data_IF_554633671717
#
_entry.id   IF_554633671717
#
_cell.length_a   1.000
_cell.length_b   1.000
_cell.length_c   1.000
_cell.angle_alpha   90.00
_cell.angle_beta   90.00
_cell.angle_gamma   90.00
#
_symmetry.space_group_name_H-M   'P 1'
#
loop_
_entity.id
_entity.type
_entity.pdbx_description
1 polymer ?
#
# COMPACT_ATOMS: atom_id res chain seq x y z
N UNK A 1 -20.44 -29.98 32.82
CA UNK A 1 -21.13 -28.38 31.96
C UNK A 1 -21.58 -27.74 32.43
N UNK A 2 -21.54 -26.38 32.49
CA UNK A 2 -22.79 -25.08 33.07
C UNK A 2 -23.54 -25.41 31.64
N UNK A 3 -25.02 -25.35 31.88
CA UNK A 3 -25.97 -25.49 30.39
C UNK A 3 -27.24 -24.88 31.03
N UNK A 4 -27.60 -23.42 30.15
CA UNK A 4 -28.61 -22.75 31.34
C UNK A 4 -28.93 -22.41 32.56
N UNK A 5 -27.41 -21.95 33.49
CA UNK A 5 -27.32 -21.74 34.55
C UNK A 5 -27.00 -22.79 35.32
N UNK A 6 -27.65 -24.15 35.01
CA UNK A 6 -26.99 -25.98 35.76
C UNK A 6 -26.16 -26.11 35.42
N UNK A 7 -25.22 -27.15 36.14
CA UNK A 7 -24.56 -28.09 35.78
C UNK A 7 -24.75 -29.73 35.16
N UNK A 8 -24.51 -30.43 34.34
CA UNK A 8 -25.05 -31.48 33.73
C UNK A 8 -23.40 -31.85 33.67
N UNK A 9 -23.71 -33.54 34.14
CA UNK A 9 -22.69 -34.29 34.00
C UNK A 9 -22.44 -35.00 32.37
N UNK A 10 -21.22 -34.69 31.97
CA UNK A 10 -20.85 -35.32 30.81
C UNK A 10 -20.51 -36.53 30.79
N UNK A 11 -19.68 -37.13 31.95
CA UNK A 11 -19.44 -38.63 31.66
C UNK A 11 -18.60 -38.91 33.25
N UNK A 12 -17.98 -40.28 33.02
CA UNK A 12 -17.18 -40.63 33.97
C UNK A 12 -16.15 -40.88 33.64
N UNK A 13 -14.48 -40.75 33.87
CA UNK A 13 -13.55 -41.09 33.68
C UNK A 13 -12.81 -41.58 34.62
N UNK A 14 -11.91 -43.20 34.67
CA UNK A 14 -10.60 -43.43 35.50
C UNK A 14 -9.15 -43.09 35.73
N UNK A 15 -9.51 -41.99 34.30
CA UNK A 15 -8.25 -41.82 34.27
C UNK A 15 -8.11 -39.79 35.04
N UNK A 16 -7.05 -39.63 34.64
CA UNK A 16 -6.51 -37.87 34.95
C UNK A 16 -7.54 -37.09 34.12
N UNK A 17 -8.17 -37.12 33.02
CA UNK A 17 -7.93 -36.69 31.99
C UNK A 17 -9.24 -36.67 31.71
N UNK A 18 -10.11 -35.94 30.80
CA UNK A 18 -11.67 -36.03 29.85
C UNK A 18 -11.61 -35.14 29.02
N UNK A 19 -11.76 -36.05 27.38
CA UNK A 19 -11.69 -35.12 26.67
C UNK A 19 -13.57 -34.75 26.30
N UNK A 20 -13.84 -33.46 26.26
CA UNK A 20 -15.61 -33.28 26.19
C UNK A 20 -15.46 -32.70 24.26
N UNK A 21 -15.83 -33.66 23.65
CA UNK A 21 -16.41 -33.56 22.22
C UNK A 21 -17.67 -32.80 21.48
N UNK A 22 -17.58 -32.38 20.16
CA UNK A 22 -18.84 -31.85 19.85
C UNK A 22 -19.24 -30.35 20.35
N UNK A 23 -18.50 -29.41 20.98
CA UNK A 23 -18.16 -28.28 21.51
C UNK A 23 -18.82 -27.30 20.27
N UNK A 24 -19.93 -26.35 20.21
CA UNK A 24 -19.65 -25.38 19.32
C UNK A 24 -18.53 -24.25 19.09
N UNK A 25 -17.98 -23.76 18.19
CA UNK A 25 -17.07 -22.54 18.14
C UNK A 25 -17.08 -21.60 18.62
N UNK A 26 -16.18 -20.85 19.53
CA UNK A 26 -15.73 -19.66 20.03
C UNK A 26 -17.11 -19.65 20.90
N UNK A 27 -17.43 -20.53 22.00
CA UNK A 27 -18.12 -20.79 22.83
C UNK A 27 -17.49 -20.79 23.94
N UNK A 28 -17.80 -19.83 24.77
CA UNK A 28 -17.35 -19.92 26.59
C UNK A 28 -17.94 -21.40 27.28
N UNK A 29 -17.17 -21.96 28.14
CA UNK A 29 -17.24 -22.87 28.93
C UNK A 29 -17.19 -23.40 29.93
N UNK A 30 -17.54 -23.78 30.93
CA UNK A 30 -17.89 -23.48 32.42
C UNK A 30 -17.83 -25.03 32.76
N UNK A 31 -16.64 -25.90 33.13
CA UNK A 31 -16.49 -27.08 34.41
C UNK A 31 -16.44 -27.05 35.49
N UNK A 32 -16.44 -28.22 36.27
CA UNK A 32 -15.76 -28.57 36.86
C UNK A 32 -16.20 -29.92 36.84
N UNK A 33 -15.18 -30.88 38.32
CA UNK A 33 -15.02 -32.13 38.23
C UNK A 33 -14.78 -32.80 39.51
N UNK A 34 -15.45 -34.17 40.07
CA UNK A 34 -15.46 -34.00 41.44
C UNK A 34 -14.83 -35.70 41.25
N UNK A 35 -13.92 -36.23 42.57
CA UNK A 35 -14.16 -37.67 42.30
C UNK A 35 -15.35 -38.45 42.71
N UNK A 36 -15.12 -40.02 42.82
CA UNK A 36 -16.28 -40.56 43.52
C UNK A 36 -15.71 -42.21 43.79
N UNK A 37 -16.03 -42.66 44.80
CA UNK A 37 -15.61 -44.30 45.27
C UNK A 37 -17.09 -44.79 45.62
N UNK A 38 -16.43 -45.97 44.56
CA UNK A 38 -18.31 -47.09 44.91
C UNK A 38 -17.58 -47.69 46.24
N UNK A 39 -18.92 -47.25 47.58
CA UNK A 39 -19.60 -48.42 48.52
C UNK A 39 -20.54 -49.01 48.71
N UNK A 40 -20.55 -50.43 48.34
CA UNK A 40 -21.75 -51.15 48.68
C UNK A 40 -21.88 -51.03 47.62
N UNK A 41 -21.98 -50.95 46.36
CA UNK A 41 -22.72 -50.47 44.87
C UNK A 41 -23.33 -49.17 44.85
N UNK A 42 -23.02 -48.03 45.36
CA UNK A 42 -23.26 -46.89 45.58
C UNK A 42 -22.56 -46.15 45.21
N UNK A 43 -22.38 -44.68 44.46
CA UNK A 43 -21.47 -43.45 44.13
C UNK A 43 -21.70 -42.64 45.51
N UNK A 44 -20.00 -42.77 46.15
CA UNK A 44 -20.09 -41.88 47.25
C UNK A 44 -19.64 -40.82 46.91
N UNK A 45 -19.35 -39.50 46.50
CA UNK A 45 -18.74 -38.43 45.59
C UNK A 45 -18.15 -37.15 46.72
N UNK A 46 -16.81 -37.13 46.44
CA UNK A 46 -16.25 -36.17 46.96
C UNK A 46 -16.63 -34.50 46.61
N UNK A 47 -16.02 -33.59 47.06
CA UNK A 47 -16.42 -32.30 46.63
C UNK A 47 -16.02 -31.29 45.09
N UNK A 48 -16.64 -31.23 44.73
CA UNK A 48 -16.55 -30.33 43.44
C UNK A 48 -14.88 -29.44 43.62
N UNK A 49 -14.21 -29.73 42.16
CA UNK A 49 -13.65 -28.61 41.96
C UNK A 49 -13.70 -27.08 41.62
N UNK A 50 -13.15 -26.12 42.00
CA UNK A 50 -13.04 -25.04 41.61
C UNK A 50 -13.65 -24.99 39.85
N UNK A 51 -14.53 -24.08 39.27
CA UNK A 51 -15.00 -23.40 38.21
C UNK A 51 -13.96 -23.71 37.33
N UNK A 52 -13.69 -23.77 36.14
CA UNK A 52 -12.80 -23.90 35.42
C UNK A 52 -13.93 -23.09 34.10
N UNK A 53 -12.82 -21.98 33.54
CA UNK A 53 -13.72 -21.26 32.57
C UNK A 53 -12.90 -21.46 30.83
N UNK A 54 -13.36 -21.49 30.02
CA UNK A 54 -12.34 -21.44 28.87
C UNK A 54 -13.33 -21.25 27.70
N UNK A 55 -13.01 -21.36 26.28
CA UNK A 55 -13.66 -21.12 25.36
C UNK A 55 -12.72 -21.84 24.53
N UNK A 56 -13.63 -22.29 23.24
CA UNK A 56 -13.36 -23.36 22.16
C UNK A 56 -12.76 -22.38 21.34
N UNK A 57 -12.11 -22.76 20.48
CA UNK A 57 -11.28 -21.85 19.20
C UNK A 57 -12.23 -21.27 18.07
N UNK A 58 -12.38 -20.78 17.55
CA UNK A 58 -13.30 -19.51 16.40
C UNK A 58 -12.79 -20.78 15.27
N UNK A 59 -14.14 -20.80 14.21
CA UNK A 59 -13.64 -21.03 12.85
C UNK A 59 -12.83 -20.34 12.21
N UNK A 60 -12.39 -20.67 11.20
CA UNK A 60 -11.59 -19.88 10.15
C UNK A 60 -12.35 -19.23 9.77
N UNK A 61 -11.40 -18.45 9.46
CA UNK A 61 -12.51 -16.52 8.68
C UNK A 61 -12.78 -16.89 6.99
N UNK A 62 -13.61 -16.74 6.55
CA UNK A 62 -14.35 -17.05 5.49
C UNK A 62 -14.30 -15.39 4.76
N UNK A 63 -14.35 -15.52 3.35
CA UNK A 63 -14.70 -14.36 2.48
C UNK A 63 -13.75 -12.64 2.58
N UNK A 64 -12.46 -13.54 3.01
CA UNK A 64 -11.53 -12.27 3.36
C UNK A 64 -11.74 -11.89 1.98
N UNK A 65 -11.40 -10.26 1.48
CA UNK A 65 -11.37 -9.58 0.21
C UNK A 65 -10.89 -8.22 0.29
N UNK A 66 -10.48 -7.71 -0.87
CA UNK A 66 -9.98 -6.17 -0.86
C UNK A 66 -11.46 -5.78 -0.89
N UNK A 67 -11.90 -4.66 -0.10
CA UNK A 67 -13.23 -4.05 -0.30
C UNK A 67 -12.99 -2.67 -1.25
N UNK A 68 -11.79 -1.78 -0.70
CA UNK A 68 -11.99 -0.58 -1.59
C UNK A 68 -10.04 -0.64 -1.31
N UNK A 69 -8.95 -0.34 -2.18
CA UNK A 69 -7.50 0.25 -2.90
C UNK A 69 -8.06 2.09 -2.70
N UNK A 70 -7.26 2.85 -1.63
CA UNK A 70 -7.01 3.87 -1.70
C UNK A 70 -4.87 4.38 -2.36
N UNK A 71 -4.39 5.42 -2.13
CA UNK A 71 -3.30 5.59 -2.83
C UNK A 71 -2.29 5.70 -1.33
N UNK A 72 -2.70 5.90 -0.39
CA UNK A 72 -2.09 4.66 0.87
C UNK A 72 -3.18 4.18 1.64
N UNK A 73 -3.51 3.52 1.33
CA UNK A 73 -4.72 2.49 2.15
C UNK A 73 -5.22 1.67 1.45
N UNK A 74 -5.50 0.27 2.03
CA UNK A 74 -6.14 -1.11 1.49
C UNK A 74 -7.47 -1.01 2.68
N UNK A 75 -8.88 -1.11 2.37
CA UNK A 75 -9.71 -1.93 3.18
C UNK A 75 -10.15 -3.31 3.00
N UNK A 76 -9.68 -4.29 3.91
CA UNK A 76 -10.16 -5.17 4.71
C UNK A 76 -11.49 -5.75 4.60
N UNK A 77 -12.43 -6.77 3.89
CA UNK A 77 -14.04 -6.86 4.82
C UNK A 77 -13.87 -8.50 4.54
N UNK A 78 -14.45 -9.09 5.52
CA UNK A 78 -15.05 -10.21 5.47
C UNK A 78 -16.20 -10.77 6.62
N UNK A 79 -16.34 -11.88 6.37
CA UNK A 79 -17.86 -12.88 6.73
C UNK A 79 -17.80 -13.03 8.54
N UNK A 80 -18.85 -12.42 8.79
CA UNK A 80 -18.86 -12.23 10.38
C UNK A 80 -18.30 -13.84 10.76
N UNK A 81 -18.26 -14.26 12.05
CA UNK A 81 -18.33 -15.25 12.74
C UNK A 81 -18.44 -14.87 14.21
N UNK A 82 -18.60 -16.22 14.98
CA UNK A 82 -18.68 -15.70 16.58
C UNK A 82 -16.98 -15.52 16.55
N UNK A 83 -16.92 -14.80 17.58
CA UNK A 83 -15.56 -14.02 17.96
C UNK A 83 -15.59 -13.20 18.78
N UNK A 84 -14.40 -13.14 19.89
CA UNK A 84 -14.66 -12.04 20.20
C UNK A 84 -13.86 -10.46 19.41
N UNK A 85 -13.12 -10.85 18.71
CA UNK A 85 -12.48 -9.84 17.76
C UNK A 85 -11.53 -10.19 17.12
N UNK A 86 -11.33 -9.92 15.53
CA UNK A 86 -10.48 -10.19 14.60
C UNK A 86 -9.09 -9.98 15.03
N UNK A 87 -7.89 -10.31 14.09
CA UNK A 87 -6.90 -10.43 13.96
C UNK A 87 -6.21 -9.83 12.80
N UNK A 88 -5.46 -8.98 12.21
CA UNK A 88 -5.34 -8.40 10.88
C UNK A 88 -3.42 -8.41 11.18
N UNK A 89 -3.62 -9.24 10.02
CA UNK A 89 -1.34 -9.47 9.55
C UNK A 89 -1.24 -8.81 8.63
N UNK A 90 -0.17 -8.54 7.95
CA UNK A 90 0.36 -7.91 7.07
C UNK A 90 1.83 -8.74 6.87
N UNK A 91 1.90 -9.64 5.61
CA UNK A 91 3.67 -9.70 5.49
C UNK A 91 4.67 -9.01 4.99
N UNK A 92 5.25 -8.50 5.77
CA UNK A 92 6.69 -7.23 6.18
C UNK A 92 7.57 -7.79 6.03
N UNK A 93 8.65 -7.31 5.23
CA UNK A 93 10.38 -8.04 5.21
C UNK A 93 9.96 -9.47 4.81
N UNK A 94 8.78 -10.49 4.37
CA UNK A 94 9.05 -11.72 4.11
C UNK A 94 8.08 -12.56 5.35
N UNK A 95 7.79 -11.75 6.86
CA UNK A 95 7.36 -12.03 8.00
C UNK A 95 5.97 -11.79 8.15
N UNK A 96 4.89 -12.42 8.68
CA UNK A 96 4.09 -12.02 8.95
C UNK A 96 3.66 -11.44 10.32
N UNK A 97 3.45 -10.13 10.26
CA UNK A 97 3.15 -9.01 11.44
C UNK A 97 1.44 -8.89 11.46
N UNK A 98 1.57 -8.82 13.05
CA UNK A 98 -0.17 -8.12 13.50
C UNK A 98 -0.01 -7.07 13.37
N UNK A 99 -0.79 -6.34 12.86
CA UNK A 99 -1.07 -4.96 12.29
C UNK A 99 -1.99 -3.77 13.08
N UNK A 100 -2.99 -5.12 13.45
CA UNK A 100 -4.23 -5.01 14.41
C UNK A 100 -5.24 -5.59 14.30
N UNK A 101 -6.26 -5.09 15.38
CA UNK A 101 -7.44 -5.95 16.08
C UNK A 101 -8.96 -4.96 15.53
N UNK A 102 -9.49 -5.68 15.64
CA UNK A 102 -11.38 -5.15 15.59
C UNK A 102 -12.29 -6.26 15.87
N UNK A 103 -13.35 -5.43 16.17
CA UNK A 103 -15.05 -6.41 16.23
C UNK A 103 -15.24 -6.36 15.40
N UNK A 104 -15.62 -5.49 14.49
CA UNK A 104 -15.92 -5.68 13.07
C UNK A 104 -15.62 -6.48 11.95
N UNK A 105 -16.64 -6.34 10.89
CA UNK A 105 -15.79 -7.15 9.64
C UNK A 105 -15.18 -6.46 8.89
N UNK A 106 -14.75 -5.61 8.95
CA UNK A 106 -13.81 -4.60 8.16
C UNK A 106 -12.79 -4.09 8.97
N UNK A 107 -11.29 -3.66 8.13
CA UNK A 107 -10.37 -2.66 8.58
C UNK A 107 -9.72 -2.17 6.89
N UNK A 108 -9.00 -0.97 8.07
CA UNK A 108 -8.27 -0.06 7.02
C UNK A 108 -7.73 -0.27 7.05
N UNK A 109 -5.95 -0.59 6.63
CA UNK A 109 -4.95 0.01 6.61
C UNK A 109 -4.12 1.36 5.63
N UNK A 110 -3.94 1.90 6.56
CA UNK A 110 -3.44 3.06 6.25
C UNK A 110 -1.74 3.42 5.93
N UNK A 111 -1.16 4.61 5.49
CA UNK A 111 0.42 4.51 5.57
C UNK A 111 1.14 3.58 4.80
N UNK A 112 0.36 2.55 3.72
CA UNK A 112 1.10 2.12 2.43
C UNK A 112 1.75 3.24 1.65
N UNK A 113 2.62 2.69 1.22
CA UNK A 113 3.39 3.58 -0.01
C UNK A 113 2.46 3.38 -1.08
N UNK A 114 2.08 4.66 -1.95
CA UNK A 114 1.70 4.86 -2.98
C UNK A 114 1.84 3.61 -4.19
N UNK A 115 1.59 3.65 -5.55
CA UNK A 115 1.65 2.38 -6.20
C UNK A 115 3.27 2.63 -6.67
N UNK A 116 3.68 1.70 -6.05
CA UNK A 116 5.20 0.93 -6.34
C UNK A 116 5.14 -0.45 -6.79
N UNK A 117 5.67 -1.17 -7.98
CA UNK A 117 5.38 -2.37 -8.04
C UNK A 117 5.15 -3.28 -6.31
N UNK A 118 4.74 -2.83 -5.37
CA UNK A 118 5.07 -3.56 -3.83
C UNK A 118 3.74 -4.42 -3.71
N UNK A 119 3.68 -5.73 -3.99
CA UNK A 119 2.29 -6.37 -3.62
C UNK A 119 1.98 -6.32 -1.92
N UNK A 120 1.09 -5.82 -1.52
CA UNK A 120 0.63 -6.10 -0.46
C UNK A 120 -0.10 -7.45 0.50
N UNK A 121 0.41 -8.17 1.19
CA UNK A 121 -0.31 -9.15 1.25
C UNK A 121 -0.93 -9.25 2.49
N UNK A 122 -1.97 -9.54 2.78
CA UNK A 122 -3.09 -9.73 4.27
C UNK A 122 -3.20 -11.11 4.48
N UNK A 123 -3.61 -11.29 5.92
CA UNK A 123 -4.17 -12.29 6.35
C UNK A 123 -5.13 -12.18 8.05
N UNK A 124 -5.90 -13.00 8.03
CA UNK A 124 -6.77 -12.51 9.44
C UNK A 124 -7.04 -13.92 10.16
N UNK A 125 -6.93 -13.61 11.37
CA UNK A 125 -7.86 -14.85 11.91
C UNK A 125 -9.02 -14.45 13.04
N UNK A 126 -9.67 -15.05 13.57
CA UNK A 126 -10.62 -14.86 14.71
C UNK A 126 -10.06 -14.86 16.03
N UNK A 127 -10.00 -14.46 17.28
CA UNK A 127 -10.23 -14.44 18.33
C UNK A 127 -11.14 -14.74 19.32
N UNK A 128 -11.36 -15.93 20.16
CA UNK A 128 -12.26 -15.52 21.33
C UNK A 128 -11.60 -15.21 22.59
N UNK A 129 -12.04 -14.47 23.45
CA UNK A 129 -11.35 -14.72 24.77
C UNK A 129 -12.03 -15.07 25.78
N UNK A 130 -11.60 -15.86 26.70
CA UNK A 130 -12.04 -16.64 27.84
C UNK A 130 -13.11 -15.34 28.62
N UNK A 131 -13.13 -15.12 30.06
CA UNK A 131 -13.45 -14.42 30.80
C UNK A 131 -12.56 -13.37 31.24
N UNK A 132 -13.22 -11.97 31.64
CA UNK A 132 -11.79 -11.36 31.75
C UNK A 132 -10.73 -11.58 32.88
N UNK A 133 -11.00 -12.80 33.85
CA UNK A 133 -10.35 -13.31 34.96
C UNK A 133 -9.57 -13.71 33.97
N UNK A 134 -9.42 -14.63 33.03
CA UNK A 134 -8.72 -15.66 32.49
C UNK A 134 -7.23 -15.13 31.61
N UNK A 135 -8.42 -14.22 31.26
CA UNK A 135 -7.31 -13.30 29.64
C UNK A 135 -6.86 -14.06 28.38
N UNK A 136 -6.89 -15.63 28.99
CA UNK A 136 -6.47 -16.14 27.26
C UNK A 136 -7.21 -16.11 26.22
N UNK A 137 -6.53 -16.06 25.16
CA UNK A 137 -7.09 -15.96 22.96
C UNK A 137 -6.73 -17.77 23.12
N UNK A 138 -8.19 -17.42 22.45
CA UNK A 138 -8.26 -19.01 21.80
C UNK A 138 -8.51 -18.87 20.21
N UNK A 139 -7.23 -18.94 19.76
CA UNK A 139 -7.35 -18.70 17.72
C UNK A 139 -7.88 -19.61 17.22
N UNK A 140 -8.88 -18.80 16.11
CA UNK A 140 -9.08 -19.56 14.89
C UNK A 140 -7.75 -20.20 13.93
N UNK A 141 -8.03 -20.98 12.79
CA UNK A 141 -7.00 -21.19 11.50
C UNK A 141 -7.43 -19.80 11.10
N UNK A 142 -5.83 -19.25 10.50
CA UNK A 142 -5.92 -18.03 9.24
C UNK A 142 -6.87 -18.21 7.96
N UNK A 143 -7.53 -17.22 7.48
CA UNK A 143 -7.77 -17.07 6.51
C UNK A 143 -7.63 -17.16 5.22
N UNK A 144 -7.29 -17.19 4.11
CA UNK A 144 -6.55 -17.59 2.52
C UNK A 144 -6.17 -15.78 2.90
N UNK A 145 -4.77 -15.52 2.26
CA UNK A 145 -4.45 -14.65 2.07
C UNK A 145 -5.01 -13.64 0.85
N UNK A 146 -4.99 -12.31 0.47
CA UNK A 146 -5.14 -11.53 -0.41
C UNK A 146 -4.17 -10.58 -0.64
N UNK A 147 -4.05 -10.50 -1.68
CA UNK A 147 -2.72 -9.57 -2.04
C UNK A 147 -3.70 -8.15 -2.70
N UNK A 148 -3.00 -6.81 -2.49
CA UNK A 148 -3.41 -5.26 -2.69
C UNK A 148 -2.38 -4.43 -3.40
N UNK A 149 -2.46 -3.87 -3.93
CA UNK A 149 -1.37 -2.61 -4.64
C UNK A 149 -2.25 -1.33 -4.57
N UNK A 150 -1.91 -0.54 -3.94
CA UNK A 150 -2.15 0.85 -3.47
C UNK A 150 -2.05 1.55 -4.98
N UNK A 151 -2.98 2.33 -4.98
CA UNK A 151 -3.31 3.26 -6.44
C UNK A 151 -2.06 4.48 -6.43
N UNK A 152 -1.79 4.76 -7.35
CA UNK A 152 -0.51 5.68 -8.13
C UNK A 152 -1.21 6.90 -7.14
N UNK A 153 -0.37 7.86 -6.45
CA UNK A 153 -0.54 9.05 -6.07
C UNK A 153 -0.91 9.79 -6.80
N UNK A 154 -2.32 10.73 -6.68
CA UNK A 154 -2.79 12.03 -7.61
C UNK A 154 -1.40 13.30 -7.20
N UNK A 155 -0.94 12.93 -6.11
CA UNK A 155 -0.10 13.95 -5.62
C UNK A 155 1.60 13.57 -6.76
N UNK A 156 1.19 14.90 -7.41
CA UNK A 156 2.61 14.91 -8.12
C UNK A 156 4.67 15.21 -6.87
N UNK A 157 5.08 14.12 -6.89
CA UNK A 157 5.82 14.30 -5.93
C UNK A 157 7.42 15.26 -6.43
N UNK A 158 8.51 15.59 -6.19
CA UNK A 158 9.49 15.89 -6.64
C UNK A 158 10.24 15.66 -7.47
N UNK A 159 10.22 13.69 -7.13
CA UNK A 159 11.01 12.67 -7.79
C UNK A 159 10.00 12.66 -8.93
N UNK A 160 8.63 12.60 -9.36
CA UNK A 160 7.85 12.27 -10.60
C UNK A 160 8.37 13.83 -11.22
N UNK A 161 8.54 14.95 -10.49
CA UNK A 161 9.25 16.28 -11.59
C UNK A 161 10.37 15.89 -12.16
N UNK A 162 10.96 15.47 -11.13
CA UNK A 162 12.57 14.83 -12.08
C UNK A 162 12.81 13.90 -13.18
N UNK A 163 12.10 13.15 -12.55
CA UNK A 163 11.83 11.86 -13.80
C UNK A 163 11.06 12.55 -15.12
N UNK A 164 10.27 13.13 -15.04
CA UNK A 164 9.50 14.02 -16.29
C UNK A 164 10.55 14.76 -16.61
N UNK A 165 11.41 15.87 -16.34
CA UNK A 165 12.86 16.45 -16.86
C UNK A 165 13.11 16.07 -17.42
N UNK A 166 13.76 14.62 -16.63
CA UNK A 166 14.98 13.83 -17.37
C UNK A 166 14.38 13.17 -18.33
N UNK A 167 13.62 12.53 -18.43
CA UNK A 167 12.41 12.36 -19.76
C UNK A 167 12.34 13.37 -21.07
N UNK A 168 11.83 14.20 -20.29
CA UNK A 168 12.08 15.40 -21.51
C UNK A 168 13.48 15.87 -22.46
N UNK A 169 14.09 16.09 -21.41
CA UNK A 169 15.63 16.21 -21.82
C UNK A 169 16.19 15.23 -23.13
N UNK A 170 15.49 13.64 -22.55
CA UNK A 170 16.00 12.49 -23.60
C UNK A 170 15.10 12.70 -24.30
N UNK A 171 14.21 13.31 -24.56
CA UNK A 171 13.22 13.09 -25.94
C UNK A 171 13.12 14.37 -26.64
N UNK A 172 13.88 15.84 -26.06
CA UNK A 172 14.15 16.80 -26.69
C UNK A 172 15.67 16.98 -27.36
N UNK A 173 16.79 15.79 -26.98
CA UNK A 173 18.09 15.46 -27.25
C UNK A 173 17.62 15.00 -28.97
N UNK A 174 16.65 13.26 -28.50
CA UNK A 174 16.07 12.73 -29.60
C UNK A 174 15.74 13.60 -30.68
N UNK A 175 15.18 14.26 -30.58
CA UNK A 175 14.58 15.23 -31.51
C UNK A 175 15.37 16.29 -32.28
N UNK A 176 16.57 16.52 -31.62
CA UNK A 176 17.48 17.41 -32.31
C UNK A 176 18.75 16.93 -33.93
N UNK A 177 17.71 16.00 -34.53
CA UNK A 177 18.27 15.32 -35.57
C UNK A 177 19.66 16.31 -36.13
N UNK A 178 18.53 17.43 -36.87
CA UNK A 178 19.63 18.78 -37.77
C UNK A 178 20.88 18.57 -37.11
N UNK A 179 20.66 18.56 -35.31
CA UNK A 179 22.61 18.97 -34.86
C UNK A 179 23.24 17.66 -34.67
N UNK A 180 22.28 16.26 -34.69
CA UNK A 180 23.48 14.99 -34.81
C UNK A 180 23.81 14.56 -36.24
N UNK A 181 22.87 14.98 -37.34
CA UNK A 181 23.73 15.40 -38.76
C UNK A 181 24.74 16.11 -38.61
N UNK A 182 24.73 17.42 -38.52
CA UNK A 182 25.78 18.30 -38.78
C UNK A 182 27.04 18.83 -37.80
N UNK A 183 26.43 17.71 -36.54
CA UNK A 183 27.55 18.45 -35.44
C UNK A 183 28.90 18.44 -35.59
N UNK A 184 29.54 17.51 -36.99
CA UNK A 184 31.23 17.90 -37.55
C UNK A 184 31.48 19.18 -37.84
N UNK A 185 30.09 20.19 -38.46
CA UNK A 185 30.59 21.21 -39.43
C UNK A 185 30.74 22.49 -37.83
N UNK A 186 30.17 22.36 -36.63
CA UNK A 186 30.56 22.98 -35.89
C UNK A 186 31.78 22.98 -35.16
N UNK A 187 32.46 22.01 -35.24
CA UNK A 187 34.30 22.54 -35.24
C UNK A 187 34.64 23.61 -35.59
N UNK A 188 34.36 23.74 -37.02
CA UNK A 188 34.50 24.69 -38.04
C UNK A 188 34.69 26.20 -36.97
N UNK A 189 33.80 26.39 -36.04
CA UNK A 189 33.06 27.56 -35.42
C UNK A 189 33.73 27.48 -33.93
N UNK A 190 34.78 26.86 -33.57
CA UNK A 190 35.91 27.05 -33.02
C UNK A 190 34.92 26.35 -31.36
N UNK A 191 34.21 25.65 -31.47
CA UNK A 191 32.97 24.86 -30.68
C UNK A 191 34.58 23.67 -29.60
N UNK A 192 34.67 23.88 -28.84
CA UNK A 192 36.03 22.75 -28.50
C UNK A 192 35.16 21.26 -27.59
N UNK A 193 34.32 20.56 -27.83
CA UNK A 193 33.80 19.84 -27.50
C UNK A 193 33.75 18.38 -28.04
N UNK A 194 34.08 17.23 -27.22
CA UNK A 194 34.57 16.44 -27.99
C UNK A 194 34.20 15.24 -28.53
N UNK A 195 32.85 15.71 -27.55
CA UNK A 195 31.82 14.78 -28.38
C UNK A 195 30.32 15.62 -28.22
N UNK A 196 29.13 15.29 -28.52
CA UNK A 196 27.90 15.74 -28.83
C UNK A 196 27.01 15.50 -27.29
N UNK A 197 27.34 14.53 -26.63
CA UNK A 197 26.80 14.29 -25.46
C UNK A 197 27.38 15.85 -24.66
N UNK A 198 28.72 16.02 -24.51
CA UNK A 198 29.70 16.70 -23.63
C UNK A 198 28.52 18.66 -24.35
N UNK A 199 28.51 18.62 -25.85
CA UNK A 199 28.15 19.60 -26.50
C UNK A 199 26.90 19.91 -25.55
N UNK A 200 25.49 18.89 -25.85
CA UNK A 200 24.41 19.05 -24.95
C UNK A 200 24.46 19.25 -23.49
N UNK A 201 25.15 18.17 -23.08
CA UNK A 201 25.57 19.02 -21.21
C UNK A 201 25.96 19.73 -20.80
N UNK A 202 26.81 20.63 -21.83
CA UNK A 202 26.84 22.23 -21.25
C UNK A 202 25.96 22.90 -21.18
N UNK A 203 24.92 22.65 -22.51
CA UNK A 203 23.65 23.63 -22.89
C UNK A 203 23.17 23.51 -21.63
N UNK A 204 22.46 22.23 -21.46
CA UNK A 204 21.72 21.92 -20.43
C UNK A 204 22.11 22.12 -18.82
N UNK A 205 23.42 22.42 -18.43
CA UNK A 205 23.95 23.06 -17.27
C UNK A 205 23.85 24.27 -17.22
N UNK A 206 24.17 25.79 -17.97
CA UNK A 206 24.27 26.54 -18.96
C UNK A 206 23.40 27.18 -18.53
N UNK A 207 22.21 26.42 -19.57
CA UNK A 207 20.85 27.99 -20.07
C UNK A 207 20.01 27.03 -18.74
N UNK A 208 19.84 28.54 -18.63
CA UNK A 208 18.08 28.95 -17.50
C UNK A 208 17.49 30.20 -18.11
N UNK A 209 15.98 29.95 -17.90
CA UNK A 209 15.31 30.92 -17.85
C UNK A 209 15.99 32.45 -17.38
N UNK A 210 16.83 32.59 -16.78
CA UNK A 210 17.31 33.97 -16.49
C UNK A 210 18.68 34.46 -16.89
N UNK A 211 19.11 33.66 -18.10
CA UNK A 211 20.07 33.55 -18.49
C UNK A 211 20.40 32.63 -20.34
N UNK A 212 19.41 32.31 -20.30
CA UNK A 212 18.92 31.65 -21.84
C UNK A 212 18.15 32.60 -22.56
N UNK A 213 18.41 32.82 -23.69
CA UNK A 213 17.01 32.99 -24.96
C UNK A 213 16.73 31.79 -24.98
N UNK A 214 15.03 32.44 -25.28
CA UNK A 214 14.12 31.12 -25.30
C UNK A 214 13.17 31.47 -26.41
N UNK A 215 12.78 30.48 -27.25
CA UNK A 215 11.94 30.58 -28.39
C UNK A 215 10.41 30.92 -28.01
N UNK A 216 9.81 30.15 -26.90
CA UNK A 216 8.81 30.40 -26.42
C UNK A 216 8.62 29.13 -24.96
N UNK A 217 7.53 30.08 -24.25
CA UNK A 217 7.02 29.32 -22.63
C UNK A 217 5.79 28.82 -23.31
N UNK A 218 5.63 27.33 -22.74
CA UNK A 218 4.04 26.84 -22.86
C UNK A 218 3.77 26.67 -21.12
N UNK A 219 2.55 27.18 -20.94
CA UNK A 219 2.30 26.93 -19.25
C UNK A 219 0.95 25.71 -19.54
N UNK A 220 0.75 24.97 -18.69
CA UNK A 220 0.07 23.86 -18.24
C UNK A 220 -0.94 24.66 -16.75
N UNK A 221 -2.16 24.59 -16.61
CA UNK A 221 -2.88 24.99 -15.42
C UNK A 221 -2.94 24.05 -14.66
N UNK A 222 -2.07 23.93 -13.14
CA UNK A 222 -2.75 22.81 -12.04
C UNK A 222 -4.11 22.81 -11.77
N UNK A 223 -4.07 21.75 -13.11
CA UNK A 223 -5.75 21.09 -13.29
C UNK A 223 -5.47 19.35 -12.49
N UNK A 224 -6.88 18.76 -12.77
CA UNK A 224 -6.37 17.09 -12.31
C UNK A 224 -5.40 16.51 -13.30
N UNK A 225 -4.70 17.13 -14.32
CA UNK A 225 -3.75 15.99 -14.38
C UNK A 225 -2.98 15.33 -14.12
N UNK A 226 -2.87 13.96 -14.39
CA UNK A 226 -1.24 13.82 -13.76
C UNK A 226 -0.42 13.81 -14.44
N UNK A 227 0.75 13.33 -14.02
CA UNK A 227 2.41 13.68 -14.67
C UNK A 227 2.75 13.08 -15.53
N UNK A 228 1.86 11.68 -16.12
CA UNK A 228 2.13 11.25 -17.20
C UNK A 228 1.31 12.04 -18.31
N UNK A 229 -0.01 12.50 -18.11
CA UNK A 229 -0.64 13.34 -18.90
C UNK A 229 0.05 14.81 -19.44
N UNK A 230 0.67 15.31 -18.53
CA UNK A 230 1.77 16.53 -18.43
C UNK A 230 2.70 16.15 -19.37
N UNK A 231 3.54 15.58 -19.01
CA UNK A 231 4.57 15.25 -20.35
C UNK A 231 4.27 14.69 -21.34
N UNK A 232 3.22 13.95 -21.44
CA UNK A 232 2.87 14.15 -23.41
C UNK A 232 2.18 15.50 -23.94
N UNK A 233 1.82 16.06 -23.08
CA UNK A 233 1.55 17.53 -24.07
C UNK A 233 2.92 18.12 -23.90
N UNK A 234 3.90 18.40 -22.93
CA UNK A 234 4.82 19.08 -23.44
C UNK A 234 6.01 17.89 -24.25
N UNK A 235 5.70 17.00 -24.65
CA UNK A 235 6.51 15.82 -25.49
C UNK A 235 5.98 16.66 -26.85
N UNK A 236 4.18 16.97 -26.96
CA UNK A 236 4.12 17.76 -28.14
C UNK A 236 4.30 18.81 -28.67
N UNK A 237 4.27 19.79 -27.65
CA UNK A 237 4.91 20.77 -27.47
C UNK A 237 6.42 20.73 -28.07
N UNK A 238 7.15 19.95 -27.72
CA UNK A 238 9.05 19.89 -28.21
C UNK A 238 8.94 19.74 -29.69
N UNK A 239 7.71 18.46 -30.05
CA UNK A 239 7.93 18.43 -31.40
C UNK A 239 7.45 19.48 -32.22
N UNK A 240 6.34 20.38 -31.65
CA UNK A 240 6.01 21.53 -32.29
C UNK A 240 7.55 22.79 -32.29
N UNK A 241 7.93 22.81 -31.48
CA UNK A 241 8.99 23.90 -31.64
C UNK A 241 10.27 23.14 -32.86
N UNK A 242 10.31 22.25 -32.50
CA UNK A 242 11.23 20.99 -33.78
C UNK A 242 10.62 20.97 -34.85
N UNK A 243 9.62 21.32 -35.00
CA UNK A 243 8.85 21.90 -36.74
C UNK A 243 8.73 23.51 -37.32
N UNK A 244 9.08 24.39 -36.07
CA UNK A 244 9.17 25.55 -36.68
C UNK A 244 10.83 25.99 -36.68
N UNK A 245 11.98 25.42 -36.01
CA UNK A 245 13.20 25.56 -36.33
C UNK A 245 14.11 24.07 -35.68
N UNK A 246 14.35 23.75 -36.78
CA UNK A 246 15.34 22.13 -37.12
C UNK A 246 16.80 22.87 -36.60
N UNK A 247 17.36 23.52 -36.49
CA UNK A 247 18.81 23.89 -36.70
C UNK A 247 19.56 24.46 -34.92
N UNK A 248 18.71 24.61 -34.33
CA UNK A 248 18.82 24.52 -32.85
C UNK A 248 18.46 23.25 -31.57
N UNK A 249 19.09 23.43 -31.04
CA UNK A 249 18.80 22.44 -29.94
C UNK A 249 17.79 23.35 -28.61
N UNK A 250 17.20 22.61 -28.50
CA UNK A 250 16.06 23.22 -27.27
C UNK A 250 16.36 22.65 -26.41
N UNK A 251 17.19 23.15 -25.15
CA UNK A 251 17.27 23.05 -23.90
C UNK A 251 16.07 23.04 -23.51
N UNK A 252 15.32 21.87 -22.77
CA UNK A 252 13.85 21.89 -22.44
C UNK A 252 14.07 22.39 -20.56
N UNK A 253 13.68 23.15 -20.24
CA UNK A 253 13.41 23.43 -18.19
C UNK A 253 12.10 23.48 -18.42
N UNK A 254 11.71 23.06 -16.75
CA UNK A 254 10.66 22.62 -16.52
C UNK A 254 10.55 23.16 -15.16
N UNK A 255 9.38 24.14 -14.88
CA UNK A 255 9.23 24.25 -13.10
C UNK A 255 7.81 24.68 -12.92
N UNK A 256 7.34 24.53 -11.76
CA UNK A 256 6.19 25.08 -10.71
C UNK A 256 6.05 25.79 -10.39
N UNK A 257 5.00 26.27 -11.09
CA UNK A 257 4.82 28.05 -10.68
C UNK A 257 3.21 27.98 -9.94
N UNK A 258 3.58 27.82 -8.45
CA UNK A 258 2.25 27.59 -7.60
C UNK A 258 1.83 29.12 -7.43
N UNK A 259 2.59 30.26 -7.60
CA UNK A 259 1.69 31.47 -7.70
C UNK A 259 1.13 32.03 -9.09
N UNK A 260 1.24 31.16 -9.78
CA UNK A 260 1.17 31.73 -11.47
C UNK A 260 2.50 32.44 -12.27
N UNK A 261 2.44 32.02 -13.20
CA UNK A 261 3.15 32.54 -14.54
C UNK A 261 3.08 33.33 -15.05
N UNK A 262 3.64 34.43 -15.34
CA UNK A 262 3.61 36.31 -16.05
C UNK A 262 2.41 35.82 -17.25
N UNK A 263 2.99 34.72 -17.93
CA UNK A 263 1.59 34.51 -19.02
C UNK A 263 0.27 33.69 -18.79
N UNK A 264 0.06 33.06 -17.32
CA UNK A 264 -0.62 32.01 -16.82
C UNK A 264 -0.80 32.81 -14.87
N UNK A 265 -1.37 33.46 -14.83
CA UNK A 265 -1.82 33.99 -13.56
C UNK A 265 -2.14 33.02 -12.64
N UNK A 266 -2.90 32.08 -12.91
CA UNK A 266 -2.95 30.70 -12.23
C UNK A 266 -1.73 29.59 -11.60
N UNK A 267 -2.07 29.07 -10.85
CA UNK A 267 -0.82 28.12 -10.81
C UNK A 267 -0.75 26.81 -11.89
N UNK A 268 0.21 27.06 -12.22
CA UNK A 268 0.85 26.29 -13.60
C UNK A 268 2.01 25.64 -13.44
N UNK A 269 2.28 24.61 -14.64
CA UNK A 269 3.14 23.86 -15.21
C UNK A 269 3.83 24.88 -16.18
N UNK A 270 5.02 24.95 -16.26
CA UNK A 270 5.92 26.06 -17.34
C UNK A 270 6.86 25.21 -17.83
N UNK A 271 7.12 25.37 -19.14
CA UNK A 271 8.31 24.54 -19.67
C UNK A 271 8.74 25.85 -20.63
N UNK A 272 9.87 25.89 -20.55
CA UNK A 272 10.77 26.94 -21.16
C UNK A 272 11.87 25.64 -22.40
N UNK A 273 11.81 26.68 -23.89
CA UNK A 273 12.71 26.10 -25.10
C UNK A 273 13.72 27.20 -24.94
N UNK A 274 14.84 26.65 -24.37
CA UNK A 274 16.43 27.58 -24.23
C UNK A 274 17.01 27.21 -25.54
N UNK A 275 17.81 28.37 -25.96
CA UNK A 275 18.92 27.64 -27.16
C UNK A 275 19.79 28.63 -26.61
#
# INVERSE_FOLDING_TARGET
MRKNGKYNKLGDCKGTSYTVKKLPNATRENFKVRAYKTVKGKKVYGEYSANWNTATNPQACKGLKVSSVGTDSVKLSWTKIGCTNYRIYQKIKGEWKEIGKTTGTSYTVKKLAPATATKYQFKIRACKQDDKKMNNNHYGKYSGVVTATTKKSDKITQSDIDAMKAELTAYSREKATYIKEHYTEFWKYGIDYNTLEEYFSMLENKLTPENGSYSDVYTIPFDDKNIDEITKIFKEQIEYEYKQDSNVYYVVYVETCPNGHRINPKPCWAIYFLY
#
